data_IF_227996973877
#
_entry.id   IF_227996973877
#
_cell.length_a   1.000
_cell.length_b   1.000
_cell.length_c   1.000
_cell.angle_alpha   90.00
_cell.angle_beta   90.00
_cell.angle_gamma   90.00
#
_symmetry.space_group_name_H-M   'P 1'
#
loop_
_entity.id
_entity.type
_entity.pdbx_description
1 polymer ?
#
# COMPACT_ATOMS: atom_id res chain seq x y z
N UNK A 1 4.23 -10.26 -8.13
CA UNK A 1 3.22 -10.29 -7.94
C UNK A 1 2.48 -9.80 -9.47
N UNK A 2 1.01 -10.26 -9.61
CA UNK A 2 0.38 -10.47 -11.13
C UNK A 2 -0.26 -9.18 -10.83
N UNK A 3 -0.87 -8.21 -12.54
CA UNK A 3 -1.71 -7.32 -13.13
C UNK A 3 -2.57 -7.55 -11.56
N UNK A 4 -3.53 -8.12 -11.42
CA UNK A 4 -4.94 -7.66 -10.38
C UNK A 4 -4.14 -7.89 -9.18
N UNK A 5 -3.22 -8.39 -8.63
CA UNK A 5 -2.86 -7.88 -7.21
C UNK A 5 -1.83 -6.80 -7.17
N UNK A 6 -1.40 -6.06 -8.37
CA UNK A 6 -0.94 -4.37 -8.25
C UNK A 6 -2.01 -3.83 -8.06
N UNK A 7 -3.52 -4.07 -9.25
CA UNK A 7 -4.14 -3.02 -9.32
C UNK A 7 -5.05 -3.50 -7.96
N UNK A 8 -5.22 -4.16 -7.22
CA UNK A 8 -5.86 -4.39 -6.10
C UNK A 8 -5.41 -3.78 -5.01
N UNK A 9 -4.11 -3.55 -4.98
CA UNK A 9 -3.05 -3.32 -4.02
C UNK A 9 -3.56 -1.53 -4.24
N UNK A 10 -3.56 -1.17 -5.55
CA UNK A 10 -3.97 0.20 -5.73
C UNK A 10 -4.98 0.78 -5.45
N UNK A 11 -5.88 0.08 -5.40
CA UNK A 11 -7.56 0.32 -5.02
C UNK A 11 -7.51 0.63 -3.98
N UNK A 12 -6.76 -0.73 -2.59
CA UNK A 12 -7.18 -0.55 -1.08
C UNK A 12 -6.47 0.55 -0.90
N UNK A 13 -5.07 0.87 -1.38
CA UNK A 13 -4.17 1.64 -0.71
C UNK A 13 -4.77 3.27 -1.37
N UNK A 14 -5.44 3.43 -2.01
CA UNK A 14 -6.47 4.74 -2.66
C UNK A 14 -7.62 4.75 -1.77
N UNK A 15 -8.65 3.89 -0.83
CA UNK A 15 -8.87 4.29 0.53
C UNK A 15 -8.48 5.21 1.19
N UNK A 16 -7.34 4.63 2.31
CA UNK A 16 -6.63 5.38 2.91
C UNK A 16 -6.52 7.30 3.04
N UNK A 17 -6.72 7.72 1.48
CA UNK A 17 -6.45 9.51 0.86
C UNK A 17 -7.71 9.55 0.81
N UNK A 18 -8.76 8.73 1.10
CA UNK A 18 -10.05 9.48 1.44
C UNK A 18 -10.28 10.45 2.40
N UNK A 19 -9.55 10.15 4.00
CA UNK A 19 -9.69 10.33 5.15
C UNK A 19 -9.06 12.25 4.90
N UNK A 20 -9.73 13.02 5.03
CA UNK A 20 -9.57 14.73 5.31
C UNK A 20 -7.84 14.90 6.42
N UNK A 21 -7.52 15.86 5.86
CA UNK A 21 -6.19 16.52 6.11
C UNK A 21 -4.92 15.41 6.30
N UNK A 22 -4.77 14.06 6.58
CA UNK A 22 -3.72 13.19 6.50
C UNK A 22 -3.80 12.01 5.28
N UNK A 23 -5.08 12.04 4.68
CA UNK A 23 -5.11 10.72 3.78
C UNK A 23 -3.82 10.79 2.76
N UNK A 24 -3.40 11.80 2.20
CA UNK A 24 -3.04 12.07 1.01
C UNK A 24 -1.31 11.16 1.43
N UNK A 25 -1.06 11.99 2.38
CA UNK A 25 0.62 11.40 3.70
C UNK A 25 0.59 10.21 4.22
N UNK A 26 -0.86 9.53 4.42
CA UNK A 26 -1.09 8.66 5.17
C UNK A 26 -1.30 7.20 4.06
N UNK A 27 -1.93 7.23 2.85
CA UNK A 27 -1.71 6.42 1.70
C UNK A 27 -0.12 6.09 1.04
N UNK A 28 0.46 7.41 0.90
CA UNK A 28 2.04 7.52 0.71
C UNK A 28 3.35 7.07 1.64
N UNK A 29 2.85 7.03 2.91
CA UNK A 29 3.32 6.44 3.94
C UNK A 29 3.13 4.96 3.77
N UNK A 30 1.74 4.58 4.22
CA UNK A 30 1.36 2.51 3.73
C UNK A 30 2.82 2.25 2.44
N UNK A 31 2.64 2.73 1.38
CA UNK A 31 2.92 2.05 -0.13
C UNK A 31 4.53 2.48 -0.07
N UNK A 32 5.02 4.11 0.44
CA UNK A 32 6.49 4.29 0.65
C UNK A 32 7.01 4.61 -0.72
N UNK A 33 6.14 5.03 -1.49
CA UNK A 33 6.75 5.26 -2.75
C UNK A 33 4.98 6.04 -3.68
N UNK A 34 5.60 6.98 -4.82
CA UNK A 34 4.55 7.73 -5.71
C UNK A 34 3.58 6.86 -6.01
N UNK A 35 4.52 5.59 -6.78
CA UNK A 35 3.75 4.38 -7.47
C UNK A 35 3.41 3.19 -6.23
N UNK A 36 2.91 2.11 -6.82
CA UNK A 36 2.91 0.37 -5.90
C UNK A 36 3.99 0.39 -6.89
N UNK A 37 5.29 -0.19 -6.05
CA UNK A 37 6.48 -0.85 -6.35
C UNK A 37 6.91 -1.85 -5.91
N UNK A 38 8.19 -2.26 -6.11
CA UNK A 38 8.74 -3.09 -5.09
C UNK A 38 8.85 -3.09 -3.38
N UNK A 39 9.00 -1.71 -3.13
CA UNK A 39 9.71 -1.15 -1.92
C UNK A 39 7.80 -1.42 -0.88
N UNK A 40 6.17 -1.37 -1.94
CA UNK A 40 5.36 -1.03 -1.41
C UNK A 40 5.14 -3.06 -1.13
N UNK A 41 6.08 -3.98 -2.01
CA UNK A 41 5.70 -5.24 -2.01
C UNK A 41 6.22 -5.69 -0.42
N UNK A 42 7.40 -5.42 -1.01
CA UNK A 42 8.22 -5.57 0.53
C UNK A 42 7.91 -5.13 1.96
N UNK A 43 6.99 -4.18 1.88
CA UNK A 43 6.38 -3.56 3.20
C UNK A 43 4.90 -4.28 4.11
N UNK A 44 4.52 -5.38 2.45
CA UNK A 44 2.99 -5.75 2.77
C UNK A 44 3.77 -7.14 3.18
N UNK A 45 4.58 -7.92 2.19
CA UNK A 45 5.33 -9.23 2.50
C UNK A 45 5.98 -9.37 4.07
N UNK A 46 6.91 -8.14 4.61
CA UNK A 46 6.91 -8.07 6.00
C UNK A 46 5.85 -8.25 7.03
N UNK A 47 4.92 -7.18 6.73
CA UNK A 47 3.28 -7.07 7.61
C UNK A 47 3.00 -8.87 7.35
N UNK A 48 2.96 -9.03 6.33
CA UNK A 48 1.85 -10.44 6.26
C UNK A 48 3.00 -11.95 6.90
N UNK A 49 4.14 -11.60 6.65
CA UNK A 49 5.18 -12.99 7.17
C UNK A 49 5.57 -12.65 8.59
N UNK A 50 5.95 -11.67 9.38
CA UNK A 50 6.29 -11.22 10.33
C UNK A 50 4.96 -10.80 11.07
N UNK A 51 4.36 -9.55 10.83
CA UNK A 51 3.65 -9.12 11.66
C UNK A 51 1.75 -9.70 12.15
N UNK A 52 1.61 -10.33 10.98
CA UNK A 52 0.61 -10.82 10.70
C UNK A 52 0.45 -12.22 9.99
N UNK A 53 0.79 -13.27 10.73
CA UNK A 53 1.21 -14.51 10.03
C UNK A 53 -0.47 -15.57 9.38
#
# INVERSE_FOLDING_TARGET
WGQMSYWGAQVIVSLFSAIPLIGADLAQWIRGDYLISGITLNRFFALHVIALP
#
